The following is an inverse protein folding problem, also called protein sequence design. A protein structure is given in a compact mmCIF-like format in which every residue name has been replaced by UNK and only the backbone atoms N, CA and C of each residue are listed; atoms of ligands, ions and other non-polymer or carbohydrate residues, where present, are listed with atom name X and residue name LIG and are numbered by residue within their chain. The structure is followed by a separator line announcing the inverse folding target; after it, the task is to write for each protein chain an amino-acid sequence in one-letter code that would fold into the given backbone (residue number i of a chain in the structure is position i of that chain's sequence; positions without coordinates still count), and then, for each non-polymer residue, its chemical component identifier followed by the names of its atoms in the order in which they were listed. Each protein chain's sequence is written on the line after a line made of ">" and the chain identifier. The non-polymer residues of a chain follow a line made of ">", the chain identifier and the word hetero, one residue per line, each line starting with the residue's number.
data_IF_836190074145
#
_entry.id   IF_836190074145
#
_cell.length_a   1.000
_cell.length_b   1.000
_cell.length_c   1.000
_cell.angle_alpha   90.00
_cell.angle_beta   90.00
_cell.angle_gamma   90.00
#
_symmetry.space_group_name_H-M   'P 1'
#
loop_
_entity.id
_entity.type
_entity.pdbx_description
1 polymer ?
#
# COMPACT_ATOMS: atom_id res chain seq x y z
N UNK A 1 23.93 18.07 -15.30
CA UNK A 1 24.13 18.17 -13.74
C UNK A 1 23.40 16.65 -13.45
N UNK A 2 23.71 16.20 -12.59
CA UNK A 2 23.28 15.31 -11.85
C UNK A 2 22.76 15.37 -10.66
N UNK A 3 21.33 14.77 -10.19
CA UNK A 3 21.00 15.01 -9.84
C UNK A 3 21.05 14.31 -7.99
N UNK A 4 20.80 15.22 -6.97
CA UNK A 4 20.87 14.59 -5.60
C UNK A 4 19.43 13.52 -5.53
N UNK A 5 19.77 11.91 -5.13
CA UNK A 5 19.04 11.30 -5.04
C UNK A 5 18.31 11.33 -4.12
N UNK A 6 18.91 11.59 -2.62
CA UNK A 6 18.00 12.21 -1.80
C UNK A 6 16.64 13.33 -1.79
N UNK A 7 17.25 14.30 -2.50
CA UNK A 7 16.65 15.19 -3.04
C UNK A 7 15.22 14.82 -3.84
N UNK A 8 15.13 13.81 -4.83
CA UNK A 8 14.32 13.30 -5.90
C UNK A 8 13.57 12.24 -5.19
N UNK A 9 14.27 11.62 -3.89
CA UNK A 9 12.74 10.90 -3.49
C UNK A 9 11.77 11.79 -2.08
N UNK A 10 12.77 12.69 -1.57
CA UNK A 10 11.66 13.70 -1.31
C UNK A 10 10.76 14.40 -1.75
N UNK A 11 11.27 15.12 -2.63
CA UNK A 11 10.32 15.43 -4.39
C UNK A 11 9.33 14.46 -4.38
N UNK A 12 9.17 13.24 -4.72
CA UNK A 12 8.58 12.43 -5.10
C UNK A 12 7.45 12.35 -4.04
N UNK A 13 8.15 12.14 -2.82
CA UNK A 13 6.65 11.93 -1.46
C UNK A 13 5.66 13.58 -1.32
N UNK A 14 6.52 14.42 -1.75
CA UNK A 14 5.99 15.98 -1.91
C UNK A 14 4.87 15.61 -2.69
N UNK A 15 5.42 15.35 -4.26
CA UNK A 15 4.60 15.38 -5.24
C UNK A 15 3.21 14.49 -5.29
N UNK A 16 3.77 12.98 -4.72
CA UNK A 16 2.63 11.95 -4.17
C UNK A 16 1.72 12.69 -3.23
N UNK A 17 1.67 13.34 -2.40
CA UNK A 17 0.64 13.95 -1.24
C UNK A 17 0.20 14.58 -1.63
N UNK A 18 0.63 15.84 -2.90
CA UNK A 18 -0.36 17.20 -3.18
C UNK A 18 -1.35 16.27 -4.34
N UNK A 19 -0.93 14.83 -5.22
CA UNK A 19 -1.52 14.21 -6.10
C UNK A 19 -2.72 13.71 -5.06
N UNK A 20 -2.50 12.89 -3.67
CA UNK A 20 -3.36 12.62 -2.80
C UNK A 20 -4.66 13.51 -2.76
N UNK A 21 -3.96 14.74 -2.04
CA UNK A 21 -5.16 16.62 -1.80
C UNK A 21 -5.48 16.23 -2.87
N UNK A 22 -5.37 16.55 -3.65
CA UNK A 22 -6.26 16.81 -5.14
C UNK A 22 -7.41 15.96 -4.94
N UNK A 23 -7.15 14.83 -4.37
CA UNK A 23 -8.18 13.61 -4.87
C UNK A 23 -8.73 13.31 -3.59
N UNK A 24 -8.69 14.37 -2.48
CA UNK A 24 -9.46 14.00 -1.22
C UNK A 24 -9.12 12.91 -0.47
N UNK A 25 -7.49 12.46 0.02
CA UNK A 25 -7.15 11.20 0.40
C UNK A 25 -6.02 11.93 1.22
N UNK A 26 -6.01 11.61 2.56
CA UNK A 26 -5.02 11.74 3.71
C UNK A 26 -3.81 11.44 2.91
N UNK A 27 -2.53 12.63 3.51
CA UNK A 27 -1.40 12.49 3.02
C UNK A 27 -0.71 11.10 3.57
N UNK A 28 0.39 10.93 3.12
CA UNK A 28 1.04 9.54 3.54
C UNK A 28 2.51 10.25 4.26
N UNK A 29 2.74 9.29 5.54
CA UNK A 29 4.05 9.61 6.50
C UNK A 29 5.01 8.75 5.84
N UNK A 30 6.21 9.72 5.65
CA UNK A 30 7.23 8.87 4.98
C UNK A 30 7.96 8.28 6.37
N UNK A 31 8.13 6.69 5.81
CA UNK A 31 8.76 6.25 7.14
C UNK A 31 10.29 5.48 6.45
N UNK A 32 11.46 5.58 7.11
CA UNK A 32 12.57 5.29 7.02
C UNK A 32 12.57 4.11 6.33
N UNK A 33 12.35 3.09 6.87
CA UNK A 33 12.25 1.36 7.00
C UNK A 33 11.89 1.09 5.42
N UNK A 34 10.26 1.99 5.08
CA UNK A 34 10.15 1.90 3.66
C UNK A 34 11.42 2.33 2.37
N UNK A 35 11.64 3.42 3.09
CA UNK A 35 12.90 4.40 2.02
C UNK A 35 13.86 3.17 1.88
N UNK A 36 14.58 2.33 3.07
CA UNK A 36 15.19 1.28 2.74
C UNK A 36 15.15 -0.06 2.04
N UNK A 37 13.78 -0.46 2.19
CA UNK A 37 13.11 -1.26 1.07
C UNK A 37 13.55 -1.23 -0.35
N UNK A 38 12.53 0.05 -1.34
CA UNK A 38 12.06 0.76 -1.94
C UNK A 38 14.30 1.11 -2.45
N UNK A 39 14.65 1.34 -1.76
CA UNK A 39 16.31 1.63 -2.14
C UNK A 39 16.86 0.60 -2.48
N UNK A 40 16.98 -0.45 -1.76
CA UNK A 40 17.26 -1.51 -1.86
C UNK A 40 17.08 -1.94 -3.31
N UNK A 41 15.66 -2.18 -3.69
CA UNK A 41 15.09 -2.76 -4.73
C UNK A 41 14.98 -1.68 -6.08
N UNK A 42 15.61 -0.36 -5.73
CA UNK A 42 16.09 0.51 -6.82
C UNK A 42 17.47 0.20 -7.10
N UNK A 43 18.23 -0.38 -6.60
CA UNK A 43 19.75 -0.49 -6.63
C UNK A 43 19.84 -1.90 -7.40
N UNK A 44 19.26 -2.89 -6.71
CA UNK A 44 18.89 -4.02 -7.22
C UNK A 44 18.32 -4.48 -8.83
N UNK A 45 17.41 -3.42 -9.32
CA UNK A 45 17.30 -3.22 -10.65
C UNK A 45 18.04 -2.94 -11.38
N UNK A 46 18.81 -1.58 -10.71
CA UNK A 46 19.72 -0.98 -11.81
C UNK A 46 20.71 -1.76 -11.80
N UNK A 47 21.18 -2.72 -10.83
CA UNK A 47 22.33 -3.25 -10.97
C UNK A 47 22.19 -4.30 -11.74
N UNK A 48 20.80 -4.87 -11.93
CA UNK A 48 20.73 -6.24 -12.62
C UNK A 48 20.32 -6.13 -14.21
N UNK A 49 19.62 -4.71 -14.21
CA UNK A 49 19.02 -4.10 -15.57
C UNK A 49 17.93 -5.02 -15.72
N UNK A 50 17.13 -5.92 -14.83
CA UNK A 50 15.87 -6.55 -14.92
C UNK A 50 14.95 -5.57 -14.40
N UNK A 51 13.88 -5.38 -15.08
CA UNK A 51 12.58 -4.05 -14.76
C UNK A 51 11.08 -5.02 -14.68
N UNK A 52 11.23 -5.45 -13.64
CA UNK A 52 10.03 -5.76 -13.31
C UNK A 52 9.56 -6.37 -11.14
N UNK A 53 8.53 -6.30 -11.34
CA UNK A 53 7.93 -6.09 -9.78
C UNK A 53 8.28 -7.33 -8.93
N UNK A 54 9.11 -8.54 -9.38
CA UNK A 54 9.15 -9.61 -8.81
C UNK A 54 10.95 -10.13 -9.48
N UNK A 55 11.85 -9.16 -10.07
CA UNK A 55 12.91 -9.00 -10.78
C UNK A 55 14.12 -10.23 -9.73
N UNK A 56 13.76 -9.58 -8.36
CA UNK A 56 14.97 -10.75 -7.79
C UNK A 56 13.93 -11.84 -6.65
N UNK A 57 13.22 -12.56 -7.17
CA UNK A 57 12.19 -13.66 -6.80
C UNK A 57 11.59 -13.63 -5.57
N UNK A 58 11.50 -11.97 -5.71
CA UNK A 58 10.38 -11.79 -3.92
C UNK A 58 9.49 -10.92 -4.67
N UNK A 59 7.76 -11.29 -4.02
CA UNK A 59 6.90 -9.74 -4.38
C UNK A 59 7.03 -8.87 -3.50
N UNK A 60 6.49 -7.58 -3.96
CA UNK A 60 6.69 -6.52 -2.96
C UNK A 60 6.42 -6.64 -1.50
N UNK A 61 5.61 -7.16 -0.92
CA UNK A 61 5.09 -7.68 0.38
C UNK A 61 6.48 -8.28 0.91
N UNK A 62 7.03 -9.60 0.23
CA UNK A 62 8.15 -10.32 0.78
C UNK A 62 9.48 -9.44 1.19
N UNK A 63 9.35 -8.53 0.22
CA UNK A 63 10.63 -7.60 0.23
C UNK A 63 10.41 -6.36 1.84
N UNK A 64 9.17 -6.32 1.62
CA UNK A 64 8.68 -5.30 3.03
C UNK A 64 9.08 -5.98 4.14
N UNK A 65 8.91 -7.18 4.37
CA UNK A 65 8.46 -8.03 5.46
C UNK A 65 10.37 -8.26 5.48
N UNK A 66 10.97 -8.91 4.87
CA UNK A 66 12.56 -8.76 4.77
C UNK A 66 13.38 -7.78 5.66
N UNK A 67 12.82 -6.46 4.95
CA UNK A 67 12.81 -4.93 5.29
C UNK A 67 12.45 -4.84 6.98
N UNK A 68 11.98 -6.14 7.42
CA UNK A 68 11.87 -5.59 8.83
C UNK A 68 10.73 -4.80 9.17
N UNK A 69 9.82 -4.83 8.23
CA UNK A 69 8.51 -3.50 8.22
C UNK A 69 6.91 -4.70 8.32
N UNK A 70 6.66 -4.68 9.08
CA UNK A 70 5.04 -5.34 9.49
C UNK A 70 4.01 -4.62 8.62
N UNK A 71 3.68 -5.20 7.55
CA UNK A 71 2.27 -4.48 7.11
C UNK A 71 1.10 -4.98 7.02
N UNK A 72 -0.38 -4.77 6.96
CA UNK A 72 -1.13 -5.19 6.43
C UNK A 72 -1.98 -4.74 5.05
N UNK A 73 -1.49 -3.86 4.71
CA UNK A 73 -1.54 -3.24 3.15
C UNK A 73 -0.02 -3.32 3.00
N UNK A 74 0.31 -3.50 1.53
CA UNK A 74 1.73 -2.85 0.76
C UNK A 74 1.09 -2.88 -1.00
N UNK A 75 1.63 -1.93 -2.02
CA UNK A 75 1.48 -1.60 -2.50
C UNK A 75 2.98 -0.74 -3.45
N UNK A 76 3.23 -1.10 -4.52
CA UNK A 76 4.42 -0.70 -5.64
C UNK A 76 4.29 0.09 -6.63
N UNK A 77 5.26 0.86 -6.91
CA UNK A 77 5.37 1.48 -8.11
C UNK A 77 6.67 1.66 -9.00
N UNK A 78 7.27 1.18 -9.99
CA UNK A 78 7.99 1.24 -10.36
C UNK A 78 8.23 2.28 -11.75
N UNK A 79 9.67 2.77 -11.56
CA UNK A 79 9.71 3.35 -13.13
C UNK A 79 10.88 3.39 -13.47
N UNK A 80 11.47 3.38 -14.74
CA UNK A 80 12.20 3.50 -15.39
C UNK A 80 12.25 4.83 -16.25
N UNK A 81 13.39 5.74 -16.19
CA UNK A 81 13.96 6.93 -16.97
C UNK A 81 15.13 6.65 -17.51
N UNK A 82 14.40 6.98 -19.02
CA UNK A 82 15.54 6.75 -20.54
C UNK A 82 16.58 7.70 -20.51
N UNK A 83 16.06 9.02 -20.30
CA UNK A 83 17.69 10.29 -20.19
C UNK A 83 18.45 10.22 -19.10
N UNK A 84 19.73 10.22 -19.22
CA UNK A 84 20.80 10.15 -17.91
C UNK A 84 21.17 11.09 -17.93
N UNK A 85 21.31 11.98 -17.97
CA UNK A 85 21.49 13.58 -17.81
C UNK A 85 21.08 14.45 -17.99
N UNK A 86 21.20 15.74 -17.28
CA UNK A 86 20.93 16.89 -17.06
C UNK A 86 19.37 17.51 -16.20
N UNK A 87 19.52 16.26 -15.68
CA UNK A 87 18.15 16.08 -14.79
C UNK A 87 18.87 17.19 -13.52
N UNK A 88 17.29 18.08 -13.36
CA UNK A 88 17.25 18.45 -11.76
C UNK A 88 16.31 17.78 -10.89
N UNK A 89 16.67 17.47 -9.52
CA UNK A 89 16.17 16.72 -8.60
C UNK A 89 14.63 16.60 -8.73
N UNK A 90 14.13 18.10 -9.06
CA UNK A 90 12.85 17.96 -8.80
C UNK A 90 11.79 17.64 -10.52
N UNK A 91 12.71 17.59 -11.31
CA UNK A 91 12.41 17.16 -12.34
C UNK A 91 12.18 15.75 -13.02
N UNK A 92 13.32 15.15 -12.28
CA UNK A 92 13.43 13.32 -12.40
C UNK A 92 12.37 12.95 -11.52
N UNK A 93 11.93 13.77 -10.32
CA UNK A 93 10.64 13.20 -9.35
C UNK A 93 9.47 13.24 -9.96
N UNK A 94 9.35 15.09 -11.48
CA UNK A 94 8.15 15.03 -11.56
C UNK A 94 7.82 13.79 -12.75
N UNK A 95 8.86 13.40 -13.62
CA UNK A 95 8.93 12.76 -14.42
C UNK A 95 8.28 11.28 -14.06
N UNK A 96 8.75 10.66 -12.96
CA UNK A 96 8.19 9.36 -11.72
C UNK A 96 6.80 9.59 -11.67
N UNK A 97 6.28 10.58 -10.96
CA UNK A 97 4.96 10.89 -10.41
C UNK A 97 3.72 11.38 -11.62
N UNK A 98 4.57 11.97 -12.57
CA UNK A 98 3.50 11.91 -13.90
C UNK A 98 3.03 10.67 -14.83
N UNK A 99 4.69 10.13 -15.09
CA UNK A 99 4.56 8.61 -15.38
C UNK A 99 3.67 7.75 -14.84
N UNK A 100 3.51 7.38 -13.11
CA UNK A 100 2.91 6.84 -12.61
C UNK A 100 1.10 7.11 -12.72
N UNK A 101 1.28 8.49 -12.35
CA UNK A 101 -0.31 9.37 -12.79
C UNK A 101 -1.06 8.77 -13.60
N UNK A 102 -0.27 8.65 -14.96
CA UNK A 102 -0.95 8.38 -16.35
C UNK A 102 -0.80 6.91 -16.60
N UNK A 103 -0.50 5.91 -15.22
CA UNK A 103 -0.66 4.32 -15.84
C UNK A 103 -2.11 4.11 -14.58
N UNK A 104 -2.82 3.39 -15.16
CA UNK A 104 -4.29 2.78 -14.50
C UNK A 104 -3.48 2.28 -13.27
N UNK A 105 -2.67 1.08 -13.46
CA UNK A 105 -2.40 0.29 -12.23
C UNK A 105 -1.61 1.31 -11.71
N UNK A 106 -0.83 2.06 -11.76
CA UNK A 106 0.15 2.89 -10.76
C UNK A 106 -0.29 3.72 -9.91
N UNK A 107 -1.34 4.50 -10.78
CA UNK A 107 -2.52 5.52 -10.33
C UNK A 107 -3.16 4.73 -9.02
N UNK A 108 -3.71 3.52 -9.38
CA UNK A 108 -4.63 2.65 -8.32
C UNK A 108 -3.56 2.92 -7.03
N UNK A 109 -2.55 2.32 -7.46
CA UNK A 109 -1.60 2.41 -5.77
C UNK A 109 -1.22 3.62 -5.47
N UNK A 110 -1.26 4.64 -6.05
CA UNK A 110 -0.69 6.37 -5.47
C UNK A 110 -1.88 6.80 -4.91
N UNK A 111 -3.33 6.21 -5.09
CA UNK A 111 -4.75 6.80 -4.19
C UNK A 111 -4.97 5.44 -3.88
N UNK A 112 -4.38 4.88 -2.90
CA UNK A 112 -4.81 3.43 -2.14
C UNK A 112 -5.38 4.18 -0.75
N UNK A 113 -6.84 4.13 -0.64
CA UNK A 113 -7.45 4.78 0.45
C UNK A 113 -6.64 4.63 1.97
N UNK A 114 -6.35 3.19 2.30
CA UNK A 114 -6.04 2.98 3.53
C UNK A 114 -4.70 3.04 3.46
N UNK A 115 -3.47 3.35 2.65
CA UNK A 115 -2.35 3.34 3.31
C UNK A 115 -2.05 4.69 4.34
N UNK A 116 -1.20 4.22 4.97
CA UNK A 116 -1.00 5.64 6.18
C UNK A 116 0.87 5.44 5.67
N UNK A 117 1.58 5.28 5.10
CA UNK A 117 2.88 5.22 4.84
C UNK A 117 2.96 5.11 3.60
N UNK A 118 4.37 5.91 2.96
CA UNK A 118 5.12 5.72 2.03
C UNK A 118 6.68 6.10 2.11
N UNK A 119 7.50 5.05 1.43
CA UNK A 119 9.09 5.13 0.76
C UNK A 119 8.93 5.69 -0.04
N UNK A 120 10.54 5.60 -0.24
CA UNK A 120 10.77 6.14 -2.18
C UNK A 120 12.13 5.52 -2.08
N UNK A 121 12.61 4.79 -2.97
CA UNK A 121 13.95 4.72 -3.23
C UNK A 121 14.36 5.18 -4.48
N UNK A 122 15.79 5.86 -5.02
CA UNK A 122 15.78 6.05 -6.48
C UNK A 122 17.54 5.60 -6.49
N UNK A 123 17.56 4.83 -7.75
CA UNK A 123 19.08 4.35 -7.89
C UNK A 123 19.43 4.56 -9.42
N UNK A 124 20.91 4.85 -9.65
CA UNK A 124 21.39 4.93 -11.13
C UNK A 124 22.19 4.04 -11.59
N UNK A 125 21.45 3.58 -12.57
CA UNK A 125 21.92 2.06 -13.46
C UNK A 125 23.48 2.32 -13.80
N UNK A 126 24.48 1.70 -13.41
CA UNK A 126 25.94 2.27 -13.48
C UNK A 126 26.13 1.96 -15.38
N UNK A 127 25.92 1.40 -15.86
CA UNK A 127 25.96 0.90 -17.53
C UNK A 127 25.23 1.85 -18.45
N UNK A 128 23.77 1.95 -18.47
CA UNK A 128 23.23 2.49 -19.03
C UNK A 128 22.59 4.05 -18.39
N UNK A 129 23.26 4.23 -17.32
CA UNK A 129 22.95 5.72 -16.61
C UNK A 129 21.80 5.94 -16.55
N UNK A 130 20.58 5.22 -16.58
CA UNK A 130 18.97 5.94 -16.70
C UNK A 130 18.88 5.21 -14.73
N UNK A 131 18.07 6.61 -14.68
CA UNK A 131 17.15 6.16 -13.37
C UNK A 131 16.50 5.35 -12.94
N UNK A 132 16.45 4.69 -11.67
CA UNK A 132 15.27 3.59 -11.57
C UNK A 132 14.66 4.32 -10.16
N UNK A 133 13.66 4.49 -10.34
CA UNK A 133 12.61 4.68 -8.91
C UNK A 133 11.53 3.63 -8.12
N UNK A 134 11.34 3.03 -6.93
CA UNK A 134 10.42 2.68 -6.37
C UNK A 134 10.06 3.16 -5.34
N UNK A 135 8.79 2.99 -5.25
CA UNK A 135 7.46 4.00 -4.82
C UNK A 135 6.78 2.51 -4.03
N UNK A 136 7.26 2.62 -2.51
CA UNK A 136 6.37 1.12 -2.06
C UNK A 136 5.35 1.98 -0.86
N UNK A 137 4.27 2.02 -1.00
CA UNK A 137 2.76 2.16 0.31
C UNK A 137 2.44 1.37 1.04
N UNK A 138 2.16 1.88 2.30
CA UNK A 138 1.83 0.92 3.46
C UNK A 138 1.21 1.42 4.38
N UNK A 139 0.09 0.20 5.14
CA UNK A 139 -0.34 0.54 6.22
C UNK A 139 0.01 -0.90 7.30
N UNK A 140 0.85 0.11 8.40
CA UNK A 140 1.36 -0.67 9.26
C UNK A 140 0.23 -1.95 10.08
N UNK A 141 1.01 -3.22 9.98
CA UNK A 141 0.31 -4.33 10.80
C UNK A 141 -0.27 -4.11 12.28
N UNK A 142 0.01 -3.16 12.69
CA UNK A 142 -0.71 -2.33 13.97
C UNK A 142 -1.40 -1.23 13.79
N UNK A 143 -1.57 -1.02 12.47
CA UNK A 143 -3.05 -0.29 12.26
C UNK A 143 -4.26 -0.91 11.35
N UNK A 144 -3.78 -2.46 11.95
CA UNK A 144 -5.14 -3.10 11.18
C UNK A 144 -6.17 -2.34 12.06
N UNK A 145 -7.77 -2.57 11.18
CA UNK A 145 -8.95 -2.06 11.99
C UNK A 145 -9.32 -3.40 12.53
N UNK A 146 -10.03 -2.93 13.73
CA UNK A 146 -10.09 -3.51 14.43
C UNK A 146 -12.09 -3.58 14.90
N UNK A 147 -12.91 -4.58 15.05
CA UNK A 147 -14.13 -4.27 15.68
C UNK A 147 -14.84 -5.46 16.26
N UNK A 148 -15.79 -5.34 16.98
CA UNK A 148 -16.03 -6.25 17.77
C UNK A 148 -17.44 -6.58 17.55
N UNK A 149 -18.28 -7.68 17.46
CA UNK A 149 -19.71 -7.79 17.40
C UNK A 149 -20.57 -8.68 18.36
N UNK A 150 -21.19 -7.94 19.30
CA UNK A 150 -21.64 -8.77 20.14
C UNK A 150 -23.09 -8.76 19.89
N UNK A 151 -23.53 -10.65 19.69
CA UNK A 151 -24.87 -10.76 19.71
C UNK A 151 -26.03 -10.57 20.93
N UNK A 152 -26.88 -9.68 21.55
CA UNK A 152 -27.53 -9.46 22.27
C UNK A 152 -28.64 -10.04 22.65
N UNK A 153 -29.10 -10.77 21.38
CA UNK A 153 -30.25 -11.43 21.11
C UNK A 153 -30.23 -12.86 21.82
N UNK A 154 -31.50 -13.45 21.95
CA UNK A 154 -31.79 -14.77 22.82
C UNK A 154 -31.04 -15.75 21.40
N UNK A 155 -31.22 -15.52 20.04
CA UNK A 155 -30.97 -16.72 19.25
C UNK A 155 -29.72 -16.17 18.05
N UNK A 156 -29.71 -16.96 17.52
CA UNK A 156 -28.45 -16.90 16.84
C UNK A 156 -28.06 -15.87 15.39
N UNK A 157 -27.59 -15.22 15.50
CA UNK A 157 -27.74 -14.29 14.64
C UNK A 157 -26.53 -14.51 13.43
N UNK A 158 -27.31 -14.70 11.53
CA UNK A 158 -26.68 -14.10 10.98
C UNK A 158 -25.73 -13.38 10.37
N UNK A 159 -24.61 -13.34 9.68
CA UNK A 159 -24.09 -11.68 9.20
C UNK A 159 -23.13 -12.34 8.19
N UNK A 160 -22.91 -11.12 7.20
CA UNK A 160 -22.01 -10.99 6.33
C UNK A 160 -20.91 -10.06 6.62
N UNK A 161 -19.85 -10.85 6.59
CA UNK A 161 -18.33 -9.52 6.29
C UNK A 161 -18.06 -9.82 4.88
N UNK A 162 -17.82 -9.04 4.06
CA UNK A 162 -17.76 -9.04 2.83
C UNK A 162 -18.54 -10.16 2.34
N UNK A 163 -17.58 -11.02 1.60
CA UNK A 163 -18.87 -11.93 0.68
C UNK A 163 -18.77 -13.13 1.74
N UNK A 164 -18.06 -13.32 3.12
CA UNK A 164 -17.73 -14.46 3.74
C UNK A 164 -19.06 -14.62 4.59
N UNK A 165 -20.11 -15.46 4.81
CA UNK A 165 -20.88 -14.98 6.04
C UNK A 165 -20.25 -16.16 7.10
N UNK A 166 -21.21 -15.71 8.31
CA UNK A 166 -21.32 -15.82 9.58
C UNK A 166 -22.05 -16.02 10.42
N UNK A 167 -21.89 -17.27 11.40
CA UNK A 167 -23.53 -17.51 12.25
C UNK A 167 -22.51 -17.25 14.11
N UNK A 168 -23.36 -16.46 14.77
CA UNK A 168 -23.06 -15.79 16.05
C UNK A 168 -24.06 -16.30 17.26
N UNK A 169 -23.89 -17.11 17.81
CA UNK A 169 -24.67 -17.50 18.99
C UNK A 169 -25.00 -16.80 20.21
N UNK A 170 -26.28 -16.96 20.46
CA UNK A 170 -26.60 -15.35 21.34
C UNK A 170 -24.85 -15.54 22.70
N UNK A 171 -25.11 -14.45 22.84
CA UNK A 171 -24.23 -13.94 23.81
C UNK A 171 -23.06 -13.66 23.96
N UNK A 172 -22.38 -14.23 22.65
CA UNK A 172 -21.46 -14.58 21.89
C UNK A 172 -20.62 -12.87 21.36
N UNK A 173 -18.97 -12.88 21.82
CA UNK A 173 -18.61 -11.83 20.86
C UNK A 173 -17.55 -12.47 19.82
N UNK A 174 -17.91 -11.88 18.73
CA UNK A 174 -16.63 -11.98 17.61
C UNK A 174 -15.53 -10.99 17.18
N UNK A 175 -14.65 -10.66 17.38
CA UNK A 175 -13.55 -9.75 17.03
C UNK A 175 -13.16 -10.04 15.75
N UNK A 176 -13.32 -9.32 15.20
CA UNK A 176 -12.64 -9.02 13.20
C UNK A 176 -11.12 -8.30 13.48
N UNK A 177 -10.62 -8.41 12.94
CA UNK A 177 -9.30 -7.75 12.61
C UNK A 177 -8.55 -7.90 11.31
N UNK A 178 -8.78 -7.26 10.34
CA UNK A 178 -8.99 -6.83 9.19
C UNK A 178 -8.32 -5.22 8.80
N UNK A 179 -7.34 -5.59 7.31
CA UNK A 179 -6.47 -4.90 6.89
C UNK A 179 -6.42 -3.85 6.10
N UNK A 180 -8.44 -3.69 5.52
CA UNK A 180 -9.18 -3.14 4.83
C UNK A 180 -10.79 -3.22 5.68
N UNK A 181 -11.37 -2.18 5.64
CA UNK A 181 -12.89 -2.22 5.80
C UNK A 181 -13.47 -2.13 5.17
N UNK A 182 -14.13 -3.09 5.10
CA UNK A 182 -15.53 -4.15 4.48
C UNK A 182 -16.74 -3.71 4.99
N UNK A 183 -17.81 -4.04 3.91
CA UNK A 183 -19.27 -4.25 4.34
C UNK A 183 -20.08 -5.22 5.43
N UNK A 184 -20.02 -4.92 6.33
CA UNK A 184 -20.91 -5.74 7.19
C UNK A 184 -22.87 -5.58 6.66
N UNK A 185 -23.28 -6.70 7.02
CA UNK A 185 -24.61 -6.96 6.33
C UNK A 185 -24.81 -7.85 7.83
N UNK A 186 -26.39 -7.79 8.12
CA UNK A 186 -26.56 -8.40 9.10
C UNK A 186 -28.11 -9.31 7.99
N UNK A 187 -27.99 -10.76 8.49
CA UNK A 187 -29.16 -11.40 7.34
C UNK A 187 -30.84 -11.03 8.50
N UNK A 188 -31.63 -11.02 7.87
CA UNK A 188 -33.43 -11.23 9.03
C UNK A 188 -32.54 -12.05 9.90
N UNK A 189 -33.66 -11.43 10.83
CA UNK A 189 -33.27 -12.13 12.81
C UNK A 189 -34.56 -13.88 12.29
N UNK A 190 -34.01 -14.44 11.99
CA UNK A 190 -34.26 -15.79 12.42
C UNK A 190 -35.14 -15.72 13.71
N UNK A 191 -37.19 -15.57 13.81
CA UNK A 191 -37.26 -15.72 14.73
C UNK A 191 -37.86 -17.11 14.96
N UNK A 192 -37.03 -18.36 14.62
CA UNK A 192 -37.16 -20.06 14.96
C UNK A 192 -36.64 -20.53 16.88
N UNK A 193 -37.41 -20.16 17.14
CA UNK A 193 -37.19 -20.78 18.76
C UNK A 193 -37.97 -20.15 20.01
N UNK A 194 -39.20 -19.94 19.41
CA UNK A 194 -40.06 -20.17 20.80
C UNK A 194 -41.23 -20.61 20.24
N UNK A 195 -41.60 -22.63 20.40
CA UNK A 195 -42.82 -23.24 21.06
C UNK A 195 -43.20 -22.34 21.63
N UNK A 196 -44.37 -22.02 21.35
CA UNK A 196 -45.46 -21.69 22.06
C UNK A 196 -46.11 -22.98 22.85
N UNK A 197 -45.91 -23.71 23.85
CA UNK A 197 -46.48 -24.90 24.59
C UNK A 197 -48.16 -23.73 25.00
#
# INVERSE_FOLDING_TARGET
>A
MTPDLPAVEAAIVEMTNLFRRQNRLTELRRVSALDKVARHYAYFLARTGRFAHNADGRSPGERTEAGGYRYCLVAENLALHGRSTGFQSRELAGLAVEGWKGSPGHRRNMLTRFATEIGVGVARAPRTQRYLSVQVFARPASMRFSFKIRNQTPFTLTYRYEEKQHDLPPRIVVTHTVCRPGTLTFGPVSKRGVRRG
#
